data_IF_277093967256
#
_entry.id   IF_277093967256
#
_cell.length_a   1.000
_cell.length_b   1.000
_cell.length_c   1.000
_cell.angle_alpha   90.00
_cell.angle_beta   90.00
_cell.angle_gamma   90.00
#
_symmetry.space_group_name_H-M   'P 1'
#
loop_
_entity.id
_entity.type
_entity.pdbx_description
1 polymer ?
#
# COMPACT_ATOMS: atom_id res chain seq x y z
N UNK A 1 -5.68 3.14 15.49
CA UNK A 1 -6.71 4.56 14.47
C UNK A 1 -6.44 5.95 15.51
N UNK A 2 -6.98 5.79 16.65
CA UNK A 2 -7.29 6.88 17.93
C UNK A 2 -5.79 7.43 17.63
N UNK A 3 -4.78 6.65 18.23
CA UNK A 3 -3.60 7.40 18.25
C UNK A 3 -2.88 8.42 17.19
N UNK A 4 -3.11 7.74 15.60
CA UNK A 4 -3.24 8.55 14.25
C UNK A 4 -4.14 9.93 13.95
N UNK A 5 -5.23 9.43 14.22
CA UNK A 5 -6.39 10.40 13.71
C UNK A 5 -7.02 10.93 14.71
N UNK A 6 -6.61 10.97 15.98
CA UNK A 6 -6.93 12.21 17.27
C UNK A 6 -8.18 11.39 17.86
N UNK A 7 -8.79 10.50 17.24
CA UNK A 7 -10.23 10.33 18.09
C UNK A 7 -10.38 8.45 17.46
N UNK A 8 -11.25 7.61 18.31
CA UNK A 8 -11.77 6.36 18.15
C UNK A 8 -12.48 6.00 16.69
N UNK A 9 -12.55 4.97 16.55
CA UNK A 9 -12.89 4.32 15.12
C UNK A 9 -14.38 4.82 15.12
N UNK A 10 -14.98 4.53 16.23
CA UNK A 10 -16.45 4.78 16.28
C UNK A 10 -17.01 6.38 16.52
N UNK A 11 -16.11 7.10 16.48
CA UNK A 11 -16.56 8.85 16.39
C UNK A 11 -16.44 9.24 14.90
N UNK A 12 -15.55 8.51 14.18
CA UNK A 12 -14.83 8.97 12.47
C UNK A 12 -15.55 8.11 11.92
N UNK A 13 -16.10 7.30 12.24
CA UNK A 13 -16.84 6.53 11.22
C UNK A 13 -18.11 5.78 11.95
N UNK A 14 -19.10 5.92 10.80
CA UNK A 14 -20.43 5.14 11.39
C UNK A 14 -20.54 3.55 11.93
N UNK A 15 -19.90 2.95 10.67
CA UNK A 15 -19.36 1.47 10.36
C UNK A 15 -17.85 1.30 10.47
N UNK A 16 -16.96 0.59 11.35
CA UNK A 16 -16.04 0.46 11.56
C UNK A 16 -15.88 -1.10 12.14
N UNK A 17 -15.32 -1.76 10.61
CA UNK A 17 -15.46 -3.35 11.20
C UNK A 17 -14.42 -4.11 12.24
N UNK A 18 -14.39 -4.78 13.12
CA UNK A 18 -13.72 -5.60 13.87
C UNK A 18 -12.63 -6.50 13.52
N UNK A 19 -12.82 -7.31 11.71
CA UNK A 19 -12.33 -7.67 11.63
C UNK A 19 -11.57 -7.32 9.23
N UNK A 20 -10.47 -6.96 9.21
CA UNK A 20 -9.92 -6.74 7.98
C UNK A 20 -10.92 -7.24 7.08
N UNK A 21 -11.08 -6.71 6.26
CA UNK A 21 -11.33 -7.44 4.71
C UNK A 21 -9.93 -7.91 3.76
N UNK A 22 -8.93 -7.59 3.93
CA UNK A 22 -7.52 -7.97 3.91
C UNK A 22 -6.34 -7.70 4.70
N UNK A 23 -5.72 -8.93 4.95
CA UNK A 23 -4.38 -8.64 5.27
C UNK A 23 -3.21 -8.83 4.55
N UNK A 24 -2.11 -7.61 4.90
CA UNK A 24 -0.74 -8.02 3.70
C UNK A 24 0.64 -7.60 4.85
N UNK A 25 1.47 -7.77 4.39
CA UNK A 25 2.52 -7.60 5.12
C UNK A 25 2.90 -6.77 6.04
N UNK A 26 2.87 -5.32 5.59
CA UNK A 26 2.69 -4.22 6.21
C UNK A 26 1.28 -3.47 6.62
N UNK A 27 0.57 -4.14 6.81
CA UNK A 27 -0.94 -3.69 7.12
C UNK A 27 -2.24 -4.54 6.78
N UNK A 28 -3.27 -4.17 7.39
CA UNK A 28 -4.44 -4.36 7.11
C UNK A 28 -5.83 -3.47 6.72
N UNK A 29 -6.58 -4.27 5.58
CA UNK A 29 -7.19 -3.07 5.10
C UNK A 29 -9.13 -3.17 5.81
N UNK A 30 -9.43 -2.21 5.48
CA UNK A 30 -10.80 -2.65 6.42
C UNK A 30 -11.77 -1.58 5.97
N UNK A 31 -12.82 -2.27 5.66
CA UNK A 31 -13.97 -1.69 4.77
C UNK A 31 -14.72 -0.88 5.82
N UNK A 32 -14.54 0.37 5.70
CA UNK A 32 -15.36 1.61 6.44
C UNK A 32 -16.33 2.46 6.08
N UNK A 33 -17.59 2.60 6.87
CA UNK A 33 -18.38 3.71 6.49
C UNK A 33 -18.62 5.06 7.01
N UNK A 34 -18.77 5.97 6.24
CA UNK A 34 -18.29 7.51 6.80
C UNK A 34 -20.01 7.64 7.62
N UNK A 35 -20.20 8.29 8.15
CA UNK A 35 -21.43 9.28 9.04
C UNK A 35 -22.39 9.65 7.52
N UNK A 36 -22.15 10.45 6.46
CA UNK A 36 -22.33 10.38 5.20
C UNK A 36 -22.80 9.29 4.35
N UNK A 37 -23.06 7.98 5.16
CA UNK A 37 -23.02 7.14 4.35
C UNK A 37 -22.20 6.54 3.08
N UNK A 38 -20.93 6.82 2.74
CA UNK A 38 -19.77 7.44 1.65
C UNK A 38 -18.80 5.68 2.33
N UNK A 39 -18.63 4.99 1.46
CA UNK A 39 -17.41 3.57 1.98
C UNK A 39 -16.03 4.00 1.50
N UNK A 40 -15.23 3.68 2.04
CA UNK A 40 -13.68 3.78 1.94
C UNK A 40 -12.98 2.69 2.37
N UNK A 41 -11.85 2.35 1.97
CA UNK A 41 -10.54 1.24 2.32
C UNK A 41 -9.98 2.07 2.63
N UNK A 42 -9.71 1.56 4.69
CA UNK A 42 -9.11 2.11 5.33
C UNK A 42 -7.53 1.20 5.91
N UNK A 43 -6.63 1.09 4.96
CA UNK A 43 -5.62 0.61 5.47
C UNK A 43 -4.87 1.07 6.72
N UNK A 44 -4.30 0.23 7.49
CA UNK A 44 -3.93 0.57 8.62
C UNK A 44 -2.83 -0.64 9.16
N UNK A 45 -1.46 0.40 9.30
CA UNK A 45 -0.22 -0.09 9.64
C UNK A 45 -0.23 -1.01 10.38
N UNK A 46 0.84 -2.12 10.51
CA UNK A 46 0.69 -3.26 11.95
C UNK A 46 1.31 -2.42 12.83
N UNK A 47 1.19 -2.27 14.08
CA UNK A 47 2.29 -1.70 14.96
C UNK A 47 3.59 -1.81 15.19
N UNK A 48 4.32 -1.40 15.51
CA UNK A 48 5.79 -1.17 15.92
C UNK A 48 6.54 -1.71 14.34
N UNK A 49 6.13 -1.46 13.32
CA UNK A 49 6.77 -2.01 12.11
C UNK A 49 7.84 -1.05 11.62
N UNK A 50 8.24 0.34 12.19
CA UNK A 50 9.06 1.15 11.71
C UNK A 50 10.40 0.62 12.77
N UNK A 51 9.88 0.06 13.97
CA UNK A 51 10.76 -0.80 15.00
C UNK A 51 11.49 -1.85 14.38
N UNK A 52 10.92 -2.50 13.82
CA UNK A 52 10.99 -4.31 13.12
C UNK A 52 11.72 -3.94 12.12
N UNK A 53 11.39 -3.16 11.10
CA UNK A 53 11.91 -2.92 9.86
C UNK A 53 13.60 -2.55 10.08
N UNK A 54 13.42 -1.63 11.42
CA UNK A 54 14.87 -0.46 11.86
C UNK A 54 16.09 -1.84 12.21
N UNK A 55 15.22 -2.59 13.52
CA UNK A 55 16.29 -3.59 13.88
C UNK A 55 16.91 -4.62 12.70
N UNK A 56 15.95 -5.31 11.89
CA UNK A 56 16.07 -5.95 10.60
C UNK A 56 17.03 -5.42 9.81
N UNK A 57 17.10 -4.62 9.49
CA UNK A 57 18.29 -3.99 8.60
C UNK A 57 19.40 -4.06 9.26
N UNK A 58 19.47 -3.15 10.66
CA UNK A 58 20.51 -3.66 11.45
C UNK A 58 21.19 -4.12 11.35
N UNK A 59 20.56 -5.75 11.86
CA UNK A 59 20.68 -6.52 12.00
C UNK A 59 21.42 -7.56 10.65
N UNK A 60 20.96 -7.43 9.56
CA UNK A 60 21.69 -7.84 8.33
C UNK A 60 22.90 -7.36 7.88
N UNK A 61 22.75 -5.50 7.86
CA UNK A 61 24.29 -4.63 7.80
C UNK A 61 25.27 -5.22 8.46
N UNK A 62 24.97 -5.63 9.76
CA UNK A 62 25.89 -6.27 10.42
C UNK A 62 26.70 -7.68 9.83
N UNK A 63 25.68 -8.79 9.87
CA UNK A 63 25.66 -10.08 9.13
C UNK A 63 26.77 -9.76 7.76
N UNK A 64 25.70 -9.08 6.71
CA UNK A 64 26.92 -8.48 5.68
C UNK A 64 28.30 -7.89 5.75
N UNK A 65 28.55 -7.35 6.78
CA UNK A 65 30.11 -7.10 7.15
C UNK A 65 30.77 -8.00 7.93
N UNK A 66 29.88 -8.67 8.25
CA UNK A 66 30.95 -10.33 9.20
C UNK A 66 31.37 -10.97 7.68
N UNK A 67 30.09 -11.52 7.04
CA UNK A 67 30.01 -12.35 5.75
C UNK A 67 30.54 -12.41 4.79
N UNK A 68 30.41 -10.72 4.86
CA UNK A 68 31.08 -10.46 2.82
C UNK A 68 32.46 -10.61 2.41
N UNK A 69 33.32 -11.24 3.16
CA UNK A 69 34.80 -11.51 3.10
C UNK A 69 34.67 -12.61 2.98
N UNK A 70 34.06 -13.67 2.74
CA UNK A 70 33.43 -15.28 3.16
C UNK A 70 32.99 -15.53 1.79
N UNK A 71 32.29 -14.44 0.96
CA UNK A 71 31.37 -14.37 0.16
C UNK A 71 31.75 -13.98 -1.74
N UNK A 72 31.95 -15.30 -2.59
CA UNK A 72 32.82 -14.70 -3.64
C UNK A 72 31.66 -13.89 -4.35
N UNK A 73 31.24 -13.21 -4.30
CA UNK A 73 30.40 -11.72 -5.04
C UNK A 73 30.93 -11.03 -5.40
N UNK A 74 30.85 -10.94 -6.81
CA UNK A 74 31.59 -9.66 -7.85
C UNK A 74 30.54 -8.66 -8.68
N UNK A 75 29.43 -8.40 -7.46
CA UNK A 75 28.61 -7.74 -7.81
C UNK A 75 28.90 -6.09 -8.43
N UNK A 76 30.23 -6.25 -7.85
CA UNK A 76 30.64 -4.32 -7.82
C UNK A 76 30.10 -3.01 -7.37
N UNK A 77 28.85 -3.27 -6.19
CA UNK A 77 28.36 -2.44 -5.52
C UNK A 77 28.87 -3.26 -3.79
N UNK A 78 28.95 -2.69 -2.96
CA UNK A 78 29.37 -3.36 -1.48
C UNK A 78 28.08 -4.26 -0.95
N UNK A 79 27.68 -5.26 -0.63
CA UNK A 79 26.54 -5.73 0.27
C UNK A 79 25.88 -4.62 1.11
N UNK A 80 26.35 -3.85 2.16
CA UNK A 80 25.89 -2.95 3.11
C UNK A 80 25.28 -1.78 1.87
N UNK A 81 25.79 -1.42 1.19
CA UNK A 81 25.27 -0.04 0.31
C UNK A 81 23.29 -1.05 -0.03
N UNK A 82 23.59 -2.13 -0.66
CA UNK A 82 22.73 -2.58 -1.34
C UNK A 82 21.77 -2.74 0.25
N UNK A 83 21.73 -3.30 0.97
CA UNK A 83 21.07 -3.38 2.45
C UNK A 83 20.46 -2.29 3.07
N UNK A 84 21.74 -0.92 3.05
CA UNK A 84 20.97 0.43 2.71
C UNK A 84 20.02 1.06 1.93
N UNK A 85 20.11 0.82 0.41
CA UNK A 85 19.13 0.77 -0.26
C UNK A 85 17.89 0.56 -0.02
N UNK A 86 17.95 -1.31 0.12
CA UNK A 86 16.60 -1.76 0.37
C UNK A 86 15.85 -1.41 1.80
N UNK A 87 16.69 -0.59 2.57
CA UNK A 87 16.25 -0.38 3.48
C UNK A 87 15.29 1.04 3.80
N UNK A 88 16.05 1.39 2.77
CA UNK A 88 15.38 2.90 2.33
C UNK A 88 13.79 2.76 1.79
N UNK A 89 14.21 1.70 0.67
CA UNK A 89 12.79 1.38 -0.04
C UNK A 89 11.54 0.88 1.16
N UNK A 90 12.35 0.44 2.23
CA UNK A 90 11.58 -0.42 3.03
C UNK A 90 10.75 0.70 3.33
N UNK A 91 11.78 2.02 4.20
CA UNK A 91 11.12 2.81 4.56
C UNK A 91 10.00 4.02 3.98
N UNK A 92 9.91 3.89 2.87
CA UNK A 92 9.32 4.76 1.82
C UNK A 92 7.54 3.67 1.67
N UNK A 93 7.92 2.70 1.50
CA UNK A 93 6.77 1.61 1.57
C UNK A 93 6.10 1.92 2.99
N UNK A 94 6.58 2.01 4.18
CA UNK A 94 5.86 2.60 5.41
C UNK A 94 5.56 3.60 5.40
N UNK A 95 5.29 4.32 4.39
CA UNK A 95 5.42 5.76 4.55
C UNK A 95 3.95 5.96 3.89
N UNK A 96 2.36 5.89 4.78
CA UNK A 96 1.42 6.11 3.97
C UNK A 96 1.40 7.75 3.50
N UNK A 97 1.72 8.71 4.17
CA UNK A 97 1.68 10.37 3.33
C UNK A 97 1.86 10.12 2.63
N UNK A 98 3.40 9.37 1.53
CA UNK A 98 3.72 9.47 0.31
C UNK A 98 3.10 8.54 -0.36
N UNK A 99 2.73 7.82 0.13
CA UNK A 99 1.37 6.81 -0.92
C UNK A 99 0.66 7.45 -1.20
N UNK A 100 -0.42 8.29 -0.36
CA UNK A 100 -1.49 9.23 -0.31
C UNK A 100 -0.75 10.25 -1.40
N UNK A 101 0.27 11.31 -1.76
CA UNK A 101 0.52 12.02 -2.25
C UNK A 101 0.64 11.07 -3.79
N UNK A 102 0.97 10.42 -4.04
CA UNK A 102 1.66 9.45 -4.89
C UNK A 102 0.31 9.46 -5.60
N UNK A 103 -0.43 8.72 -4.76
CA UNK A 103 -2.15 8.22 -5.13
C UNK A 103 -2.83 9.76 -6.09
N UNK A 104 -2.58 11.35 -5.36
CA UNK A 104 -2.98 12.30 -5.98
C UNK A 104 -1.72 12.58 -7.25
N UNK A 105 -1.25 12.36 -7.52
CA UNK A 105 -0.12 12.67 -8.66
C UNK A 105 -1.05 12.01 -9.97
N UNK A 106 -0.58 10.42 -9.51
CA UNK A 106 -1.64 9.08 -10.54
C UNK A 106 -2.74 9.58 -10.63
N UNK A 107 -3.85 10.28 -9.32
CA UNK A 107 -4.75 10.85 -10.10
C UNK A 107 -4.93 12.38 -11.29
N UNK A 108 -4.40 13.24 -11.24
CA UNK A 108 -4.44 14.36 -12.11
C UNK A 108 -3.47 13.69 -13.35
N UNK A 109 -2.32 12.27 -13.71
CA UNK A 109 -1.92 12.15 -14.58
C UNK A 109 -2.69 11.39 -15.43
N UNK A 110 -3.66 10.80 -14.91
CA UNK A 110 -4.61 9.70 -15.55
C UNK A 110 -6.21 10.22 -15.62
N UNK A 111 -6.31 11.77 -15.42
CA UNK A 111 -7.62 12.53 -15.02
C UNK A 111 -8.46 12.00 -16.63
N UNK A 112 -7.61 12.51 -17.30
CA UNK A 112 -7.96 11.96 -18.88
C UNK A 112 -8.30 11.11 -19.46
N UNK A 113 -8.16 9.32 -18.81
CA UNK A 113 -7.85 8.59 -19.70
C UNK A 113 -9.37 7.69 -18.88
N UNK A 114 -10.46 7.58 -19.63
CA UNK A 114 -11.51 6.60 -19.14
C UNK A 114 -11.21 5.19 -18.51
N UNK A 115 -9.87 4.48 -19.09
CA UNK A 115 -9.91 3.41 -18.76
C UNK A 115 -9.12 2.91 -17.49
N UNK A 116 -8.81 4.23 -16.75
CA UNK A 116 -7.56 4.09 -15.82
C UNK A 116 -8.57 5.22 -14.41
N UNK A 117 -9.31 3.98 -13.34
CA UNK A 117 -9.87 4.93 -12.44
C UNK A 117 -8.69 4.76 -11.10
N UNK A 118 -8.53 5.97 -10.36
CA UNK A 118 -7.92 6.28 -9.12
C UNK A 118 -8.64 6.52 -7.92
N UNK A 119 -8.73 5.55 -7.22
CA UNK A 119 -9.14 6.06 -6.36
C UNK A 119 -9.09 7.23 -5.25
N UNK A 120 -9.89 8.06 -5.20
CA UNK A 120 -9.76 8.87 -4.35
C UNK A 120 -9.24 9.34 -3.04
N UNK A 121 -8.20 9.58 -3.02
CA UNK A 121 -7.09 9.72 -1.47
C UNK A 121 -8.35 10.56 -0.35
N UNK A 122 -7.98 10.77 1.12
CA UNK A 122 -8.96 11.23 1.67
C UNK A 122 -8.12 11.34 3.11
N UNK A 123 -7.71 12.60 2.71
CA UNK A 123 -6.47 13.22 3.75
C UNK A 123 -6.98 13.39 5.16
N UNK A 124 -8.04 13.19 5.00
CA UNK A 124 -8.95 13.88 6.79
C UNK A 124 -9.00 12.58 7.57
N UNK A 125 -8.94 11.24 6.74
CA UNK A 125 -8.86 10.14 7.59
C UNK A 125 -7.66 9.24 7.33
N UNK A 126 -6.42 9.66 7.23
CA UNK A 126 -5.09 9.61 6.89
C UNK A 126 -3.77 10.12 7.53
N UNK A 127 -3.15 9.56 7.57
CA UNK A 127 -1.70 10.17 8.46
C UNK A 127 -0.52 8.65 7.66
N UNK A 128 0.32 9.49 8.73
CA UNK A 128 1.58 8.50 8.00
C UNK A 128 1.24 7.08 8.58
N UNK A 129 0.56 6.43 9.15
CA UNK A 129 0.62 5.05 9.78
C UNK A 129 -0.73 4.59 8.81
N UNK A 130 -1.63 5.47 8.57
CA UNK A 130 -3.24 5.32 7.99
C UNK A 130 -3.51 6.13 6.36
N UNK A 131 -3.94 5.33 5.56
CA UNK A 131 -4.09 5.21 4.27
C UNK A 131 -5.39 4.90 4.12
N UNK A 132 -6.25 6.40 3.89
CA UNK A 132 -7.52 5.94 3.28
C UNK A 132 -8.03 6.49 1.79
N UNK A 133 -8.46 5.88 1.09
CA UNK A 133 -9.21 6.35 -0.21
C UNK A 133 -11.11 5.66 -0.22
N UNK A 134 -11.11 6.39 -1.11
CA UNK A 134 -12.73 5.89 -1.49
C UNK A 134 -12.89 4.26 -1.88
N UNK A 135 -13.86 3.66 -1.49
CA UNK A 135 -14.29 1.53 -1.77
C UNK A 135 -14.53 2.12 -3.01
N UNK A 136 -13.64 0.90 -3.77
CA UNK A 136 -14.47 0.53 -5.29
C UNK A 136 -14.58 -0.78 -5.12
N UNK A 137 -15.69 -1.03 -5.91
CA UNK A 137 -16.24 -2.64 -6.15
C UNK A 137 -15.70 -2.76 -7.22
N UNK A 138 -14.75 -3.59 -7.61
CA UNK A 138 -14.60 -4.28 -8.70
C UNK A 138 -14.49 -6.51 -8.43
N UNK A 139 -14.29 -6.66 -9.76
CA UNK A 139 -13.64 -7.84 -10.11
C UNK A 139 -12.30 -8.16 -9.75
N UNK A 140 -11.73 -9.26 -9.30
CA UNK A 140 -9.92 -9.61 -9.30
C UNK A 140 -9.68 -10.03 -10.51
N UNK A 141 -8.81 -9.91 -11.44
CA UNK A 141 -8.27 -10.49 -12.88
C UNK A 141 -7.93 -11.98 -12.36
N UNK A 142 -7.55 -12.18 -11.17
CA UNK A 142 -7.42 -13.70 -11.14
C UNK A 142 -8.93 -14.63 -11.05
N UNK A 143 -10.00 -13.96 -11.23
CA UNK A 143 -10.99 -14.59 -10.76
C UNK A 143 -11.82 -14.83 -11.89
N UNK A 144 -11.60 -15.69 -12.53
CA UNK A 144 -12.40 -16.15 -14.05
C UNK A 144 -13.64 -16.30 -14.11
N UNK A 145 -14.19 -16.89 -13.08
CA UNK A 145 -15.29 -17.13 -13.10
C UNK A 145 -16.28 -15.86 -13.23
N UNK A 146 -16.04 -15.14 -12.18
CA UNK A 146 -16.88 -14.05 -11.63
C UNK A 146 -16.33 -12.63 -13.55
N UNK A 147 -15.39 -12.61 -13.99
CA UNK A 147 -14.60 -12.20 -15.05
C UNK A 147 -15.57 -12.17 -16.17
N UNK A 148 -15.81 -13.94 -16.63
CA UNK A 148 -17.09 -14.56 -17.37
C UNK A 148 -18.40 -13.64 -17.34
N UNK A 149 -18.66 -14.31 -15.93
CA UNK A 149 -20.01 -13.32 -15.70
C UNK A 149 -20.08 -11.79 -15.93
N UNK A 150 -19.61 -11.56 -15.64
CA UNK A 150 -19.24 -9.56 -16.25
C UNK A 150 -18.94 -9.44 -17.74
N UNK A 151 -18.47 -10.71 -18.10
CA UNK A 151 -18.62 -10.36 -19.49
C UNK A 151 -16.89 -9.44 -19.64
N UNK A 152 -16.57 -9.49 -18.91
CA UNK A 152 -14.73 -8.85 -18.80
C UNK A 152 -13.34 -9.65 -19.15
N UNK A 153 -13.37 -9.12 -20.47
CA UNK A 153 -11.94 -9.91 -21.76
C UNK A 153 -10.84 -9.20 -20.91
N UNK A 154 -9.91 -10.34 -20.00
CA UNK A 154 -8.59 -10.08 -19.43
C UNK A 154 -7.71 -9.26 -20.60
N UNK A 155 -7.34 -9.60 -21.99
CA UNK A 155 -7.05 -8.91 -22.77
C UNK A 155 -7.36 -7.59 -22.62
N UNK A 156 -7.98 -6.93 -22.92
CA UNK A 156 -8.22 -5.37 -22.92
C UNK A 156 -7.28 -4.89 -21.41
N UNK A 157 -7.81 -5.54 -20.52
CA UNK A 157 -6.69 -4.88 -19.39
C UNK A 157 -5.61 -4.94 -19.68
N UNK A 158 -4.80 -5.76 -19.79
CA UNK A 158 -3.63 -6.22 -19.87
C UNK A 158 -3.31 -4.91 -20.49
N UNK A 159 -3.80 -5.08 -21.79
CA UNK A 159 -3.60 -3.81 -22.61
C UNK A 159 -3.33 -2.40 -22.10
N UNK A 160 -4.44 -2.63 -21.58
CA UNK A 160 -4.93 -0.93 -20.82
C UNK A 160 -3.65 -0.32 -19.72
N UNK A 161 -3.32 -1.53 -18.91
CA UNK A 161 -2.19 -1.67 -18.22
C UNK A 161 -0.72 -1.35 -18.41
N UNK A 162 -0.58 -2.37 -19.89
CA UNK A 162 0.71 -1.90 -20.63
C UNK A 162 0.62 -0.38 -21.42
N UNK A 163 -0.20 0.22 -21.97
CA UNK A 163 -0.15 1.41 -22.43
C UNK A 163 0.10 2.61 -21.04
N UNK A 164 -0.80 2.05 -19.99
CA UNK A 164 -0.44 2.84 -19.20
C UNK A 164 0.61 2.71 -18.01
N UNK A 165 1.84 2.06 -18.45
CA UNK A 165 2.78 1.76 -17.40
C UNK A 165 2.89 1.36 -16.39
N UNK A 166 1.67 0.83 -16.56
CA UNK A 166 1.28 -0.26 -14.79
C UNK A 166 1.95 -1.70 -14.44
#
# INVERSE_FOLDING_TARGET
IEEELGAPAHELFDEFPDKPIASASLGQVYKAKTKNNIFLAVKVQRPNLYFLIRRDVVILRFLANVFSPFLPLNIGVGIGEIIDEFGKALFNEIDYEKEGENALKFADLFKNNPNVFIPKFEKSFSSKRIITTSWIDGVKLRDRYLLEQNNLIPASFIKTCVISGL
#
